data_IF_303929315903
#
_entry.id   IF_303929315903
#
_cell.length_a   1.000
_cell.length_b   1.000
_cell.length_c   1.000
_cell.angle_alpha   90.00
_cell.angle_beta   90.00
_cell.angle_gamma   90.00
#
_symmetry.space_group_name_H-M   'P 1'
#
loop_
_entity.id
_entity.type
_entity.pdbx_description
1 polymer ?
#
# COMPACT_ATOMS: atom_id res chain seq x y z
N UNK A 1 -12.06 -0.69 3.03
CA UNK A 1 -11.49 -0.57 1.34
C UNK A 1 -11.28 -2.19 1.71
N UNK A 2 -11.79 -2.88 0.80
CA UNK A 2 -10.69 -4.05 0.34
C UNK A 2 -10.62 -4.32 -1.27
N UNK A 3 -9.47 -4.96 -1.05
CA UNK A 3 -8.81 -5.68 -2.18
C UNK A 3 -8.08 -6.77 -2.05
N UNK A 4 -7.52 -7.89 -2.92
CA UNK A 4 -6.44 -9.10 -2.45
C UNK A 4 -5.63 -8.93 -1.85
N UNK A 5 -5.50 -9.06 -0.47
CA UNK A 5 -4.25 -9.37 0.10
C UNK A 5 -3.32 -10.42 -0.62
N UNK A 6 -1.87 -10.04 -0.13
CA UNK A 6 -0.90 -10.75 -0.61
C UNK A 6 0.07 -11.48 0.27
N UNK A 7 -0.01 -11.45 1.76
CA UNK A 7 0.74 -12.12 3.14
C UNK A 7 -0.05 -11.85 4.16
N UNK A 8 0.65 -12.12 4.98
CA UNK A 8 -0.30 -12.48 6.52
C UNK A 8 0.57 -11.35 7.32
N UNK A 9 0.59 -10.22 6.63
CA UNK A 9 1.06 -9.41 7.91
C UNK A 9 -0.03 -8.32 7.65
N UNK A 10 0.29 -7.47 9.17
CA UNK A 10 -1.08 -6.03 9.27
C UNK A 10 -0.05 -4.87 9.63
N UNK A 11 0.21 -3.49 9.57
CA UNK A 11 0.27 -2.71 9.57
C UNK A 11 -0.73 -1.58 10.10
N UNK A 12 -0.64 -1.00 10.87
CA UNK A 12 -0.90 0.64 11.03
C UNK A 12 0.24 1.82 10.68
N UNK A 13 -0.27 3.03 9.85
CA UNK A 13 0.53 4.16 9.30
C UNK A 13 -0.18 4.95 8.72
N UNK A 14 0.83 5.97 8.47
CA UNK A 14 -0.08 7.25 7.41
C UNK A 14 0.13 6.84 6.14
N UNK A 15 -1.64 7.33 5.40
CA UNK A 15 -1.05 7.09 3.98
C UNK A 15 -0.24 8.04 3.77
N UNK A 16 0.16 7.76 2.48
CA UNK A 16 0.78 8.50 1.10
C UNK A 16 0.10 8.38 -0.16
N UNK A 17 -1.03 9.13 -0.52
CA UNK A 17 -1.59 8.88 -1.54
C UNK A 17 -1.53 9.88 -2.85
N UNK A 18 -0.62 8.95 -3.98
CA UNK A 18 -0.06 9.75 -5.16
C UNK A 18 -0.60 9.36 -6.10
N UNK A 19 -1.12 10.13 -7.44
CA UNK A 19 -1.55 9.60 -8.67
C UNK A 19 -0.64 9.67 -9.52
N UNK A 20 0.59 9.32 -9.38
CA UNK A 20 1.65 9.23 -10.02
C UNK A 20 2.89 9.00 -9.52
N UNK A 21 3.82 8.68 -9.96
CA UNK A 21 5.46 7.76 -9.37
C UNK A 21 6.14 8.94 -9.28
N UNK A 22 5.96 9.81 -10.25
CA UNK A 22 6.99 11.13 -9.71
C UNK A 22 6.29 12.04 -8.58
N UNK A 23 4.84 12.18 -8.23
CA UNK A 23 4.68 12.41 -7.20
C UNK A 23 4.70 11.77 -5.87
N UNK A 24 5.18 10.38 -6.06
CA UNK A 24 5.45 9.68 -5.14
C UNK A 24 6.78 10.15 -4.00
N UNK A 25 7.92 10.33 -5.20
CA UNK A 25 9.18 11.17 -4.34
C UNK A 25 9.20 12.55 -3.78
N UNK A 26 7.84 13.59 -4.07
CA UNK A 26 7.61 14.16 -3.40
C UNK A 26 7.02 14.30 -2.42
N UNK A 27 6.36 13.46 -2.10
CA UNK A 27 5.13 13.23 -1.12
C UNK A 27 5.84 12.33 0.17
N UNK A 28 6.31 11.37 -0.13
CA UNK A 28 6.39 9.60 0.61
C UNK A 28 7.63 10.22 1.78
N UNK A 29 6.67 9.97 2.67
CA UNK A 29 8.02 10.03 3.92
C UNK A 29 8.31 8.74 4.39
N UNK A 30 9.17 8.22 5.02
CA UNK A 30 9.43 6.53 5.58
C UNK A 30 9.05 6.62 6.50
N UNK A 31 8.65 5.31 6.41
CA UNK A 31 7.49 4.72 7.25
C UNK A 31 5.72 4.35 6.69
N UNK A 32 5.48 5.51 5.57
CA UNK A 32 4.10 5.90 5.08
C UNK A 32 3.49 4.32 4.28
N UNK A 33 2.56 4.43 4.46
CA UNK A 33 1.97 3.26 3.45
C UNK A 33 1.55 3.87 2.14
N UNK A 34 2.27 3.55 0.99
CA UNK A 34 2.01 3.87 -0.13
C UNK A 34 0.59 3.19 -0.51
N UNK A 35 -0.08 4.35 -1.14
CA UNK A 35 -1.05 4.09 -2.16
C UNK A 35 -0.93 5.00 -3.55
N UNK A 36 -0.77 3.96 -4.30
CA UNK A 36 -0.54 4.67 -6.01
C UNK A 36 -1.43 3.46 -7.01
N UNK A 37 -1.44 3.78 -8.32
CA UNK A 37 -2.47 2.85 -8.97
C UNK A 37 -1.24 1.62 -9.43
N UNK A 38 -0.02 2.22 -9.57
CA UNK A 38 0.21 1.01 -10.10
C UNK A 38 1.78 0.68 -9.39
N UNK A 39 2.78 0.02 -9.31
CA UNK A 39 4.13 0.35 -9.14
C UNK A 39 5.48 0.12 -10.06
N UNK A 40 6.82 0.52 -9.96
CA UNK A 40 7.51 -0.02 -10.80
C UNK A 40 8.91 -0.32 -10.23
N UNK A 41 9.85 -0.63 -10.93
CA UNK A 41 11.54 0.23 -10.51
C UNK A 41 11.79 1.58 -10.03
N UNK A 42 11.38 2.25 -10.65
CA UNK A 42 11.79 3.56 -10.44
C UNK A 42 11.70 4.07 -9.09
N UNK A 43 10.34 3.68 -8.08
CA UNK A 43 10.32 3.89 -6.94
C UNK A 43 10.73 3.07 -5.98
N UNK A 44 11.68 1.84 -6.05
CA UNK A 44 12.13 0.66 -5.24
C UNK A 44 12.76 1.34 -4.04
N UNK A 45 13.30 2.38 -3.94
CA UNK A 45 13.73 2.94 -2.98
C UNK A 45 13.18 3.35 -2.14
N UNK A 46 11.39 3.64 -2.55
CA UNK A 46 10.67 4.45 -1.84
C UNK A 46 9.85 3.03 -1.21
N UNK A 47 9.71 1.82 -1.78
CA UNK A 47 8.98 0.91 -1.23
C UNK A 47 9.71 0.57 -0.58
N UNK A 48 11.39 0.49 -0.17
CA UNK A 48 11.94 -0.52 0.62
C UNK A 48 11.94 0.31 2.19
N UNK A 49 11.41 2.03 2.01
CA UNK A 49 11.29 2.12 3.23
C UNK A 49 9.16 2.51 3.71
N UNK A 50 8.55 1.76 2.97
CA UNK A 50 7.23 1.44 2.95
C UNK A 50 6.88 0.95 3.99
N UNK A 51 5.91 0.94 4.89
CA UNK A 51 4.87 0.01 5.77
C UNK A 51 4.39 -0.64 5.39
N UNK A 52 3.79 -0.24 4.07
CA UNK A 52 2.99 -0.98 3.03
C UNK A 52 2.38 -0.26 2.00
N UNK A 53 1.72 -1.17 1.31
CA UNK A 53 1.33 -0.78 -0.32
C UNK A 53 -0.02 -1.29 -0.89
N UNK A 54 -0.54 -0.36 -1.11
CA UNK A 54 -2.22 -0.11 -1.72
C UNK A 54 -2.15 0.22 -3.01
N UNK A 55 -1.82 -1.37 -3.92
CA UNK A 55 -2.27 0.08 -5.28
C UNK A 55 -3.89 -0.94 -6.34
N UNK A 56 -4.31 -0.21 -6.90
CA UNK A 56 -5.16 -0.66 -7.77
C UNK A 56 -5.03 -1.35 -8.86
N UNK A 57 -4.18 -1.58 -9.18
CA UNK A 57 -3.53 -2.84 -10.15
C UNK A 57 -3.91 -4.25 -9.33
N UNK A 58 -4.62 -4.95 -10.29
CA UNK A 58 -4.85 -6.19 -10.14
C UNK A 58 -3.71 -7.51 -9.97
N UNK A 59 -3.96 -8.10 -9.37
CA UNK A 59 -2.67 -9.59 -9.10
C UNK A 59 -2.11 -9.62 -8.70
N UNK A 60 -1.53 -11.07 -8.21
CA UNK A 60 -0.77 -11.96 -7.22
C UNK A 60 0.52 -12.07 -7.55
N UNK A 61 0.98 -11.19 -9.13
CA UNK A 61 2.08 -11.73 -9.90
C UNK A 61 2.59 -10.54 -10.01
N UNK A 62 1.66 -9.41 -9.73
CA UNK A 62 1.94 -7.50 -10.29
C UNK A 62 3.39 -7.25 -9.66
N UNK A 63 4.06 -5.81 -10.05
CA UNK A 63 5.20 -5.96 -9.60
C UNK A 63 5.48 -5.43 -8.19
N UNK A 64 3.97 -5.00 -7.60
CA UNK A 64 4.10 -4.55 -6.09
C UNK A 64 3.59 -5.51 -5.69
N UNK A 65 2.89 -6.60 -5.81
CA UNK A 65 2.99 -8.28 -5.34
C UNK A 65 4.43 -9.10 -4.76
N UNK A 66 5.19 -8.93 -5.70
CA UNK A 66 6.63 -9.24 -5.83
C UNK A 66 7.49 -8.56 -4.93
N UNK A 67 7.17 -7.36 -5.01
CA UNK A 67 8.27 -6.75 -4.30
C UNK A 67 7.70 -6.78 -2.51
N UNK A 68 6.17 -6.51 -1.97
CA UNK A 68 5.98 -6.80 -1.19
C UNK A 68 6.46 -7.84 -0.25
N UNK A 69 6.22 -9.37 -1.50
CA UNK A 69 6.65 -10.41 -0.72
C UNK A 69 8.24 -10.39 -0.51
N UNK A 70 8.98 -9.90 -1.52
CA UNK A 70 10.30 -9.80 -1.05
C UNK A 70 10.87 -8.67 0.06
N UNK A 71 9.81 -7.74 0.63
CA UNK A 71 10.69 -6.66 1.56
C UNK A 71 9.67 -7.04 2.75
N UNK A 72 8.71 -8.16 3.09
CA UNK A 72 8.03 -8.39 4.04
C UNK A 72 7.31 -7.34 4.47
N UNK A 73 6.31 -6.81 3.76
CA UNK A 73 5.47 -5.76 3.93
C UNK A 73 4.29 -6.28 2.99
N UNK A 74 2.93 -5.88 3.84
CA UNK A 74 1.62 -5.73 4.04
C UNK A 74 1.31 -5.43 2.30
N UNK A 75 0.93 -5.81 1.33
CA UNK A 75 0.20 -5.62 -0.20
C UNK A 75 -1.11 -5.68 -0.16
N UNK A 76 -2.02 -5.01 -0.77
CA UNK A 76 -3.52 -4.80 -1.21
C UNK A 76 -3.28 -4.48 -2.27
N UNK A 77 -3.79 -5.38 -3.33
CA UNK A 77 -3.68 -5.40 -5.00
C UNK A 77 -5.27 -5.36 -5.41
N UNK A 78 -6.01 -4.67 -6.19
CA UNK A 78 -7.34 -4.67 -6.84
C UNK A 78 -7.81 -3.74 -5.82
N UNK A 79 -7.49 -2.93 -5.03
CA UNK A 79 -7.85 -1.53 -4.10
C UNK A 79 -8.67 -0.71 -5.36
N UNK A 80 -9.59 -1.10 -5.79
CA UNK A 80 -10.53 -0.44 -6.92
C UNK A 80 -10.65 1.36 -6.44
N UNK A 81 -10.31 2.17 -7.31
CA UNK A 81 -10.55 3.91 -7.03
C UNK A 81 -9.94 4.14 -5.61
N UNK A 82 -8.90 3.56 -5.11
CA UNK A 82 -7.91 3.65 -3.70
C UNK A 82 -7.41 5.08 -3.82
N UNK A 83 -6.92 5.45 -4.81
CA UNK A 83 -6.02 6.50 -4.96
C UNK A 83 -7.55 8.01 -5.14
N UNK A 84 -8.51 7.49 -5.22
CA UNK A 84 -9.44 8.93 -5.46
C UNK A 84 -10.43 8.63 -4.15
N UNK A 85 -10.73 7.65 -3.31
CA UNK A 85 -10.83 7.45 -2.31
C UNK A 85 -10.02 7.11 -1.06
N UNK A 86 -9.24 7.08 -0.65
CA UNK A 86 -8.38 7.53 0.02
C UNK A 86 -7.37 8.72 0.10
N UNK A 87 -7.10 8.85 1.48
CA UNK A 87 -6.83 10.27 1.79
C UNK A 87 -4.72 10.35 2.44
N UNK A 88 -4.36 10.99 1.35
CA UNK A 88 -3.18 11.24 2.39
C UNK A 88 -3.12 11.61 3.80
N UNK A 89 -2.34 11.62 4.94
CA UNK A 89 -2.47 11.58 6.30
C UNK A 89 -3.72 11.07 6.78
N UNK A 90 -4.34 10.53 6.78
CA UNK A 90 -5.15 9.51 6.94
C UNK A 90 -4.26 8.44 7.90
N UNK A 91 -4.44 8.08 9.34
CA UNK A 91 -4.08 7.01 9.25
C UNK A 91 -5.04 5.47 9.50
N UNK A 92 -4.26 4.42 8.57
CA UNK A 92 -5.43 3.27 8.54
C UNK A 92 -4.65 2.22 8.89
N UNK A 93 -5.13 0.84 9.15
CA UNK A 93 -4.53 -0.52 9.19
C UNK A 93 -4.69 -0.95 7.80
N UNK A 94 -3.60 -1.73 7.61
CA UNK A 94 -3.58 -2.83 6.41
C UNK A 94 -3.51 -4.51 6.98
N UNK A 95 -4.57 -5.43 6.50
CA UNK A 95 -4.78 -6.17 6.84
C UNK A 95 -4.60 -7.03 5.76
N UNK A 96 -3.26 -7.57 5.58
CA UNK A 96 -2.98 -8.14 4.21
C UNK A 96 -2.60 -9.47 4.02
N UNK A 97 -3.75 -10.04 4.88
CA UNK A 97 -4.19 -11.71 4.97
C UNK A 97 -5.72 -11.52 4.16
N UNK A 98 -6.46 -10.46 4.72
CA UNK A 98 -7.94 -10.43 4.24
C UNK A 98 -7.54 -9.21 2.99
N UNK A 99 -6.83 -8.30 2.98
CA UNK A 99 -7.14 -7.90 1.93
C UNK A 99 -7.77 -6.40 1.57
N UNK A 100 -7.93 -5.78 3.61
CA UNK A 100 -8.89 -5.03 3.89
C UNK A 100 -8.04 -3.69 4.46
N UNK A 101 -8.81 -2.51 4.39
CA UNK A 101 -7.97 -1.48 4.70
C UNK A 101 -8.97 -1.08 5.95
N UNK A 102 -8.80 -0.51 7.08
CA UNK A 102 -9.33 -0.30 8.10
C UNK A 102 -8.85 1.49 8.60
N UNK A 103 -10.08 2.24 8.53
CA UNK A 103 -9.08 3.55 9.50
C UNK A 103 -8.75 3.40 10.45
N UNK A 104 -7.77 4.44 10.91
CA UNK A 104 -7.29 4.34 12.51
C UNK A 104 -6.39 3.39 12.83
N UNK A 105 -5.98 3.02 14.17
CA UNK A 105 -4.97 1.57 14.77
C UNK A 105 -5.86 0.39 14.88
N UNK A 106 -6.49 -0.29 14.25
CA UNK A 106 -7.02 -1.42 14.59
C UNK A 106 -6.42 -2.71 14.75
N UNK A 107 -6.84 -3.31 15.76
CA UNK A 107 -6.06 -4.64 16.16
C UNK A 107 -7.17 -5.69 15.10
N UNK A 108 -6.55 -6.17 14.60
CA UNK A 108 -6.43 -7.48 14.07
C UNK A 108 -6.56 -8.91 14.35
N UNK A 109 -7.48 -9.98 14.36
CA UNK A 109 -7.94 -11.21 14.86
C UNK A 109 -7.58 -12.33 14.16
#
# INVERSE_FOLDING_TARGET
MQGVGINNLTVSGNLCVAQSLEEVHKKFQNGDILVVKNTDNTILNVLKNAKGIIVEEEGTASHAAIVGMTLDIPVVTGAKNATKILKSGTTVTIDGRRGLVYEGVTKVL
#
